data_IF_195150418727
#
_entry.id   IF_195150418727
#
_cell.length_a   1.000
_cell.length_b   1.000
_cell.length_c   1.000
_cell.angle_alpha   90.00
_cell.angle_beta   90.00
_cell.angle_gamma   90.00
#
_symmetry.space_group_name_H-M   'P 1'
#
loop_
_entity.id
_entity.type
_entity.pdbx_description
1 polymer ?
#
# COMPACT_ATOMS: atom_id res chain seq x y z
N UNK A 1 19.55 -11.36 41.88
CA UNK A 1 19.95 -11.87 41.11
C UNK A 1 18.86 -12.40 39.83
N UNK A 2 18.72 -13.43 40.58
CA UNK A 2 17.18 -14.10 39.69
C UNK A 2 16.10 -13.78 39.15
N UNK A 3 15.46 -12.88 39.91
CA UNK A 3 14.14 -12.13 39.63
C UNK A 3 14.53 -11.36 38.75
N UNK A 4 15.92 -10.52 39.02
CA UNK A 4 16.49 -9.20 37.76
C UNK A 4 16.47 -10.10 36.04
N UNK A 5 17.06 -11.82 36.14
CA UNK A 5 16.95 -12.69 34.35
C UNK A 5 15.59 -12.67 34.43
N UNK A 6 14.92 -13.04 35.35
CA UNK A 6 13.08 -13.18 34.72
C UNK A 6 12.77 -12.33 34.42
N UNK A 7 12.84 -10.71 34.65
CA UNK A 7 12.23 -9.35 34.70
C UNK A 7 12.95 -8.84 32.87
N UNK A 8 14.14 -9.40 32.75
CA UNK A 8 14.59 -9.58 31.34
C UNK A 8 13.83 -10.17 30.33
N UNK A 9 14.07 -11.40 30.30
CA UNK A 9 13.39 -12.19 29.47
C UNK A 9 12.25 -11.93 29.77
N UNK A 10 11.18 -11.52 30.22
CA UNK A 10 9.61 -11.79 30.02
C UNK A 10 9.24 -10.38 29.43
N UNK A 11 10.05 -8.92 29.85
CA UNK A 11 10.54 -8.08 28.80
C UNK A 11 10.81 -8.33 27.74
N UNK A 12 12.20 -8.78 27.12
CA UNK A 12 12.41 -9.33 25.70
C UNK A 12 11.43 -9.84 25.18
N UNK A 13 10.70 -11.04 25.68
CA UNK A 13 9.44 -11.78 25.00
C UNK A 13 8.40 -10.92 24.91
N UNK A 14 8.02 -9.96 25.62
CA UNK A 14 7.05 -8.46 25.02
C UNK A 14 7.27 -7.52 24.07
N UNK A 15 9.05 -7.44 23.78
CA UNK A 15 9.37 -6.57 22.82
C UNK A 15 9.34 -7.44 21.53
N UNK A 16 9.43 -8.57 21.73
CA UNK A 16 9.28 -9.56 20.42
C UNK A 16 8.05 -10.06 19.56
N UNK A 17 6.80 -10.35 20.52
CA UNK A 17 5.06 -9.72 20.55
C UNK A 17 4.83 -8.77 19.81
N UNK A 18 5.23 -7.90 20.33
CA UNK A 18 5.04 -6.08 20.28
C UNK A 18 5.66 -5.80 18.84
N UNK A 19 7.08 -5.94 18.18
CA UNK A 19 7.78 -6.24 17.17
C UNK A 19 6.85 -6.99 16.03
N UNK A 20 7.25 -8.19 16.51
CA UNK A 20 6.19 -9.37 15.50
C UNK A 20 4.39 -8.61 14.78
N UNK A 21 4.10 -8.09 15.94
CA UNK A 21 2.33 -7.55 15.71
C UNK A 21 2.36 -6.55 14.80
N UNK A 22 3.66 -5.66 14.96
CA UNK A 22 3.85 -4.35 13.94
C UNK A 22 4.55 -4.32 12.29
N UNK A 23 5.19 -5.67 12.70
CA UNK A 23 6.20 -5.93 11.36
C UNK A 23 5.41 -6.66 10.30
N UNK A 24 4.41 -7.80 10.69
CA UNK A 24 4.02 -9.18 9.99
C UNK A 24 2.56 -8.36 9.29
N UNK A 25 1.68 -7.47 9.86
CA UNK A 25 0.66 -6.81 8.76
C UNK A 25 1.50 -5.72 8.07
N UNK A 26 2.79 -4.84 8.36
CA UNK A 26 4.00 -4.11 7.52
C UNK A 26 3.80 -5.04 6.35
N UNK A 27 4.76 -5.66 6.19
CA UNK A 27 4.95 -7.09 5.22
C UNK A 27 4.32 -7.09 4.20
N UNK A 28 2.91 -7.85 4.60
CA UNK A 28 1.47 -7.58 3.69
C UNK A 28 0.90 -6.76 3.10
N UNK A 29 1.00 -5.31 4.04
CA UNK A 29 0.72 -4.18 3.10
C UNK A 29 1.85 -4.00 1.96
N UNK A 30 3.24 -4.36 2.02
CA UNK A 30 4.03 -3.91 1.37
C UNK A 30 4.01 -4.67 -0.10
N UNK A 31 4.07 -6.37 0.59
CA UNK A 31 3.65 -7.36 -0.35
C UNK A 31 1.91 -6.69 -1.17
N UNK A 32 1.20 -6.07 -0.83
CA UNK A 32 0.14 -5.85 -1.16
C UNK A 32 0.36 -4.92 -2.34
N UNK A 33 1.10 -3.93 -2.12
CA UNK A 33 1.66 -2.95 -3.00
C UNK A 33 2.16 -3.28 -4.11
N UNK A 34 3.20 -4.06 -3.78
CA UNK A 34 4.18 -4.62 -4.88
C UNK A 34 3.36 -5.45 -5.74
N UNK A 35 2.33 -6.05 -5.06
CA UNK A 35 1.62 -7.13 -6.26
C UNK A 35 0.23 -5.95 -6.65
N UNK A 36 0.20 -4.81 -6.40
CA UNK A 36 -0.89 -4.28 -7.15
C UNK A 36 -0.19 -3.79 -7.70
N UNK A 37 1.74 -3.29 -8.21
CA UNK A 37 2.11 -2.44 -9.55
C UNK A 37 2.30 -3.75 -10.49
N UNK A 38 2.20 -4.70 -9.85
CA UNK A 38 2.56 -5.99 -10.74
C UNK A 38 0.90 -6.66 -11.85
N UNK A 39 -0.02 -6.38 -11.25
CA UNK A 39 -1.55 -6.31 -11.84
C UNK A 39 -1.19 -4.91 -12.82
N UNK A 40 -0.28 -4.14 -12.32
CA UNK A 40 -0.65 -3.14 -14.04
C UNK A 40 0.53 -3.40 -15.27
N UNK A 41 -0.06 -3.12 -16.51
CA UNK A 41 0.89 -3.10 -17.56
C UNK A 41 1.98 -2.73 -17.49
N UNK A 42 3.41 -3.31 -18.17
CA UNK A 42 4.17 -2.50 -18.15
C UNK A 42 4.33 -1.22 -18.41
N UNK A 43 3.62 -0.83 -19.46
CA UNK A 43 3.80 0.52 -19.86
C UNK A 43 3.13 1.66 -19.35
N UNK A 44 2.00 1.05 -18.52
CA UNK A 44 1.47 1.93 -17.50
C UNK A 44 2.14 2.15 -16.15
N UNK A 45 2.68 1.14 -15.73
CA UNK A 45 3.30 1.37 -14.91
C UNK A 45 4.60 2.10 -14.36
N UNK A 46 4.33 3.37 -13.35
CA UNK A 46 5.13 4.34 -12.73
C UNK A 46 6.18 3.86 -12.39
N UNK A 47 6.37 3.02 -11.44
CA UNK A 47 7.21 2.61 -10.70
C UNK A 47 7.78 1.23 -10.72
N UNK A 48 8.88 0.35 -10.77
CA UNK A 48 9.10 -0.59 -10.23
C UNK A 48 8.52 -1.30 -9.30
N UNK A 49 8.04 -2.73 -9.25
CA UNK A 49 7.44 -3.43 -8.31
C UNK A 49 8.14 -3.34 -6.70
N UNK A 50 9.58 -4.03 -6.99
CA UNK A 50 10.67 -3.77 -6.10
C UNK A 50 10.58 -2.47 -5.73
N UNK A 51 11.06 -1.76 -5.53
CA UNK A 51 11.18 -0.61 -5.12
C UNK A 51 10.14 0.30 -4.06
N UNK A 52 8.71 -0.32 -3.82
CA UNK A 52 7.78 -0.61 -2.64
C UNK A 52 8.78 -1.08 -0.87
N UNK A 53 9.60 -1.75 -1.66
CA UNK A 53 10.29 -2.15 -0.38
C UNK A 53 11.17 -1.45 0.41
N UNK A 54 12.13 -0.57 -0.45
CA UNK A 54 12.73 1.05 -0.19
C UNK A 54 11.74 1.48 1.24
N UNK A 55 11.26 1.79 1.42
CA UNK A 55 9.91 1.95 2.32
C UNK A 55 10.20 1.13 4.03
N UNK A 56 11.26 0.26 3.97
CA UNK A 56 11.78 -0.48 4.93
C UNK A 56 12.63 0.58 5.77
N UNK A 57 13.02 1.64 5.05
CA UNK A 57 14.28 2.24 5.87
C UNK A 57 13.59 3.32 6.40
N UNK A 58 13.47 3.59 7.67
CA UNK A 58 12.48 4.10 8.38
C UNK A 58 12.93 5.63 8.11
N UNK A 59 14.35 6.53 8.16
CA UNK A 59 13.97 7.75 8.00
C UNK A 59 13.94 8.16 6.67
N UNK A 60 14.28 7.11 5.18
CA UNK A 60 14.00 7.39 4.44
C UNK A 60 12.45 7.39 3.41
N UNK A 61 11.86 6.49 4.50
CA UNK A 61 10.36 6.03 4.09
C UNK A 61 9.39 7.26 4.30
N UNK A 62 9.69 8.43 5.44
CA UNK A 62 8.92 9.34 5.62
C UNK A 62 8.70 9.89 4.43
N UNK A 63 9.15 10.14 3.69
CA UNK A 63 9.46 10.96 1.90
C UNK A 63 9.13 9.91 1.23
N UNK A 64 9.77 8.72 1.39
CA UNK A 64 9.43 7.58 0.27
C UNK A 64 8.44 7.40 -0.39
N UNK A 65 7.05 7.54 1.19
CA UNK A 65 5.99 6.78 1.10
C UNK A 65 5.17 7.87 0.08
N UNK A 66 5.48 9.07 0.27
CA UNK A 66 4.46 9.77 -0.43
C UNK A 66 5.03 9.04 -2.35
N UNK A 67 5.99 9.04 -2.46
CA UNK A 67 6.41 8.82 -3.71
C UNK A 67 5.44 7.46 -4.18
N UNK A 68 5.41 6.86 -3.27
CA UNK A 68 5.16 5.48 -3.77
C UNK A 68 3.62 5.23 -3.68
N UNK A 69 2.93 6.05 -2.70
CA UNK A 69 1.46 6.31 -3.20
C UNK A 69 1.10 7.25 -4.44
N UNK A 70 1.85 8.35 -4.91
CA UNK A 70 1.14 8.96 -5.53
C UNK A 70 1.53 8.02 -6.93
N UNK A 71 2.71 7.36 -7.12
CA UNK A 71 2.88 6.57 -8.50
C UNK A 71 2.36 5.18 -8.84
N UNK A 72 1.45 4.98 -6.97
CA UNK A 72 0.47 3.60 -7.15
C UNK A 72 -0.71 4.50 -8.32
N UNK A 73 -0.69 5.39 -7.39
CA UNK A 73 -2.91 5.70 -8.22
C UNK A 73 -2.40 6.01 -9.49
N UNK A 74 -1.21 7.14 -9.66
CA UNK A 74 -1.11 7.05 -11.24
C UNK A 74 -1.22 5.88 -11.94
N UNK A 75 -0.16 4.98 -11.63
CA UNK A 75 -0.44 3.80 -13.01
C UNK A 75 -1.66 3.13 -12.57
N UNK A 76 -2.69 3.04 -11.77
CA UNK A 76 -3.70 2.61 -11.27
C UNK A 76 -4.77 3.38 -12.42
N UNK A 77 -4.49 4.85 -12.36
CA UNK A 77 -5.19 5.49 -13.26
C UNK A 77 -4.77 5.33 -14.78
N UNK A 78 -3.67 5.01 -15.35
CA UNK A 78 -3.55 4.95 -16.46
C UNK A 78 -3.93 3.60 -16.94
N UNK A 79 -4.11 2.34 -16.24
CA UNK A 79 -4.59 1.06 -16.53
C UNK A 79 -6.14 1.07 -16.62
N UNK A 80 -6.86 1.90 -15.64
CA UNK A 80 -8.47 2.51 -15.77
C UNK A 80 -8.50 2.80 -16.89
N UNK A 81 -7.69 3.84 -17.52
CA UNK A 81 -7.76 4.29 -18.90
C UNK A 81 -7.63 3.64 -19.82
N UNK A 82 -6.47 2.54 -20.15
CA UNK A 82 -6.88 1.21 -20.59
C UNK A 82 -7.51 0.92 -20.98
N UNK A 83 -8.31 0.19 -19.80
CA UNK A 83 -9.46 -0.62 -19.73
C UNK A 83 -10.86 -0.35 -19.37
N UNK A 84 -10.75 1.09 -20.09
CA UNK A 84 -12.27 1.74 -20.05
C UNK A 84 -12.89 1.39 -18.79
N UNK A 85 -12.11 1.66 -17.91
CA UNK A 85 -12.92 1.21 -16.05
C UNK A 85 -13.41 2.62 -15.83
N UNK A 86 -15.24 2.57 -15.50
CA UNK A 86 -15.38 3.89 -14.90
C UNK A 86 -14.61 4.41 -13.83
N UNK A 87 -13.64 5.31 -13.67
CA UNK A 87 -13.38 6.07 -12.23
C UNK A 87 -13.95 7.18 -12.22
N UNK A 88 -14.72 7.22 -10.78
CA UNK A 88 -15.14 8.68 -10.24
C UNK A 88 -13.99 9.32 -9.67
N UNK A 89 -12.69 8.81 -9.74
CA UNK A 89 -11.48 9.96 -9.06
C UNK A 89 -10.48 10.15 -9.90
N UNK A 90 -9.83 11.09 -10.54
CA UNK A 90 -8.39 11.42 -11.35
C UNK A 90 -7.69 10.14 -11.10
N UNK A 91 -7.00 10.24 -9.71
CA UNK A 91 -6.07 8.91 -9.18
C UNK A 91 -6.67 8.63 -8.01
N UNK A 92 -7.17 6.70 -8.60
CA UNK A 92 -7.49 6.35 -7.38
C UNK A 92 -6.36 5.77 -6.20
N UNK A 93 -7.12 5.73 -5.03
CA UNK A 93 -6.25 5.53 -3.70
C UNK A 93 -5.51 6.79 -3.07
N UNK A 94 -5.30 7.63 -4.11
CA UNK A 94 -4.32 9.13 -3.55
C UNK A 94 -4.84 9.99 -2.06
N UNK A 95 -6.44 10.02 -2.29
CA UNK A 95 -6.21 10.80 -1.26
C UNK A 95 -6.01 10.21 0.03
N UNK A 96 -6.61 8.68 0.39
CA UNK A 96 -6.16 8.30 1.61
C UNK A 96 -5.00 8.03 1.87
N UNK A 97 -3.62 7.51 0.59
CA UNK A 97 -2.61 7.52 1.20
C UNK A 97 -1.87 8.61 1.23
N UNK A 98 -2.14 9.93 0.64
CA UNK A 98 -1.79 10.89 1.31
C UNK A 98 -2.05 11.08 2.62
N UNK A 99 -3.28 11.44 2.82
CA UNK A 99 -4.09 11.65 4.11
C UNK A 99 -3.23 10.85 5.25
N UNK A 100 -3.34 9.61 4.87
CA UNK A 100 -2.38 8.47 6.14
C UNK A 100 -1.16 8.88 6.04
N UNK A 101 -0.02 9.23 4.96
CA UNK A 101 1.54 9.68 5.21
C UNK A 101 1.72 11.05 5.99
N UNK A 102 0.46 12.24 6.25
CA UNK A 102 0.17 13.31 6.43
C UNK A 102 0.19 12.57 7.94
N UNK A 103 -0.78 12.18 8.54
CA UNK A 103 -1.35 11.51 9.64
C UNK A 103 0.06 11.09 10.68
N UNK A 104 0.66 10.22 9.94
CA UNK A 104 2.17 9.89 10.57
C UNK A 104 3.22 10.65 10.36
N UNK A 105 3.31 12.19 10.22
CA UNK A 105 4.27 13.21 10.12
C UNK A 105 3.33 13.65 11.72
N UNK A 106 2.16 13.73 11.71
CA UNK A 106 1.54 14.55 12.90
C UNK A 106 1.91 13.86 14.29
N UNK A 107 2.03 11.99 14.02
CA UNK A 107 2.32 11.59 15.36
C UNK A 107 3.41 11.62 16.11
N UNK A 108 4.45 12.52 15.43
CA UNK A 108 5.40 13.11 16.00
C UNK A 108 5.30 14.21 17.05
N UNK A 109 4.07 14.45 17.26
CA UNK A 109 3.98 15.76 17.85
C UNK A 109 3.32 15.22 19.19
N UNK A 110 3.91 15.87 20.35
CA UNK A 110 3.51 14.99 21.38
C UNK A 110 2.08 14.98 22.55
N UNK A 111 1.51 15.76 21.95
CA UNK A 111 0.28 16.22 22.48
C UNK A 111 -0.96 15.83 21.28
N UNK A 112 -0.66 15.62 20.04
CA UNK A 112 -1.65 15.35 18.88
C UNK A 112 -1.28 13.58 18.50
N UNK A 113 -0.13 13.55 19.10
CA UNK A 113 0.40 11.88 18.81
C UNK A 113 -0.14 10.53 18.82
N UNK A 114 -1.23 10.68 19.88
CA UNK A 114 -1.87 9.64 20.37
C UNK A 114 -2.93 9.37 19.20
N UNK A 115 -4.16 10.43 19.06
CA UNK A 115 -5.17 10.82 18.04
C UNK A 115 -4.65 10.14 16.32
N UNK A 116 -3.73 11.20 16.06
CA UNK A 116 -2.81 11.12 14.81
C UNK A 116 -2.61 9.39 14.62
N UNK A 117 -2.10 8.71 15.39
CA UNK A 117 -1.50 7.32 15.23
C UNK A 117 -2.83 6.31 14.81
N UNK A 118 -3.60 6.84 15.61
CA UNK A 118 -4.91 6.12 15.32
C UNK A 118 -5.49 6.39 14.15
N UNK A 119 -5.98 7.52 14.05
CA UNK A 119 -5.94 7.84 12.48
C UNK A 119 -5.34 7.40 11.54
N UNK A 120 -3.48 7.47 11.52
CA UNK A 120 -2.85 6.58 10.75
C UNK A 120 -2.80 5.17 10.86
N UNK A 121 -3.61 4.53 11.43
CA UNK A 121 -3.52 3.26 11.82
C UNK A 121 -5.02 2.67 10.60
N UNK A 122 -6.09 3.90 10.94
CA UNK A 122 -7.38 3.43 10.35
C UNK A 122 -7.02 3.66 8.86
N UNK A 123 -6.76 5.02 8.31
CA UNK A 123 -5.95 5.27 7.19
C UNK A 123 -5.18 4.72 6.17
N UNK A 124 -4.67 3.84 7.09
CA UNK A 124 -3.67 2.82 6.46
C UNK A 124 -4.26 1.52 5.82
N UNK A 125 -4.96 1.07 6.71
CA UNK A 125 -5.70 -0.43 6.58
C UNK A 125 -6.44 0.30 5.57
N UNK A 126 -7.43 1.71 5.06
CA UNK A 126 -8.31 1.75 4.52
C UNK A 126 -7.73 2.26 2.61
N UNK A 127 -6.48 2.32 2.95
CA UNK A 127 -5.85 2.43 1.98
C UNK A 127 -5.19 1.32 1.65
N UNK A 128 -5.19 0.27 2.21
CA UNK A 128 -4.83 -1.06 2.06
C UNK A 128 -5.86 -1.87 1.11
N UNK A 129 -7.00 -1.49 1.53
CA UNK A 129 -8.37 -2.20 1.28
C UNK A 129 -8.24 -1.43 -0.30
N UNK A 130 -8.49 0.23 -0.50
CA UNK A 130 -8.29 0.13 -1.41
C UNK A 130 -7.57 -0.05 -2.99
N UNK A 131 -6.59 -0.33 -2.49
CA UNK A 131 -5.40 -0.62 -3.26
C UNK A 131 -5.66 -2.17 -3.79
N UNK A 132 -6.36 -2.77 -2.90
CA UNK A 132 -6.25 -4.48 -3.30
C UNK A 132 -7.76 -4.39 -3.98
N UNK A 133 -8.78 -3.65 -3.85
CA UNK A 133 -9.97 -3.24 -4.53
C UNK A 133 -9.77 -2.86 -5.87
N UNK A 134 -8.97 -1.86 -6.00
CA UNK A 134 -8.67 -1.51 -7.57
C UNK A 134 -7.50 -2.77 -8.23
N UNK A 135 -6.98 -3.73 -7.38
CA UNK A 135 -5.79 -4.53 -8.31
C UNK A 135 -7.12 -5.74 -8.65
N UNK A 136 -7.94 -6.06 -7.94
CA UNK A 136 -9.28 -6.57 -8.33
C UNK A 136 -9.52 -6.56 -9.37
N UNK A 137 -10.02 -5.22 -9.52
CA UNK A 137 -10.64 -4.41 -10.59
C UNK A 137 -10.06 -4.62 -11.89
N UNK A 138 -8.83 -4.50 -12.09
CA UNK A 138 -7.52 -4.49 -13.01
C UNK A 138 -7.67 -5.55 -13.61
N UNK A 139 -7.66 -6.75 -12.69
CA UNK A 139 -7.52 -8.06 -13.47
C UNK A 139 -8.59 -8.48 -14.14
N UNK A 140 -9.52 -8.42 -13.33
CA UNK A 140 -10.90 -8.30 -14.05
C UNK A 140 -11.31 -7.93 -15.11
N UNK A 141 -11.45 -6.70 -15.46
CA UNK A 141 -11.19 -6.50 -16.92
C UNK A 141 -10.25 -6.34 -17.84
N UNK A 142 -8.63 -7.03 -17.39
CA UNK A 142 -7.89 -7.52 -18.12
C UNK A 142 -8.35 -8.84 -18.99
N UNK A 143 -8.66 -9.62 -18.25
CA UNK A 143 -9.79 -11.12 -19.24
C UNK A 143 -10.54 -10.55 -19.71
N UNK A 144 -11.70 -9.88 -19.36
CA UNK A 144 -12.64 -9.50 -20.76
C UNK A 144 -11.60 -8.90 -21.65
N UNK A 145 -10.71 -8.23 -22.07
CA UNK A 145 -10.07 -7.18 -22.75
C UNK A 145 -9.48 -7.97 -23.71
N UNK A 146 -8.96 -9.27 -23.03
CA UNK A 146 -8.77 -9.77 -23.84
C UNK A 146 -9.35 -11.10 -24.96
N UNK A 147 -10.15 -11.06 -23.95
CA UNK A 147 -11.66 -11.95 -24.66
C UNK A 147 -12.27 -11.17 -26.01
N UNK A 148 -12.43 -10.03 -25.84
CA UNK A 148 -12.97 -9.46 -26.57
C UNK A 148 -12.03 -9.07 -27.86
N UNK A 149 -10.59 -8.75 -27.78
CA UNK A 149 -9.53 -8.94 -28.54
C UNK A 149 -9.54 -9.95 -29.13
N UNK A 150 -9.48 -11.54 -28.84
CA UNK A 150 -9.61 -12.89 -29.59
C UNK A 150 -10.48 -12.53 -30.45
N UNK A 151 -11.72 -12.45 -29.96
CA UNK A 151 -13.36 -12.51 -30.54
C UNK A 151 -13.37 -11.81 -32.12
N UNK A 152 -12.73 -10.16 -32.10
CA UNK A 152 -12.62 -9.55 -33.23
C UNK A 152 -11.89 -9.60 -34.13
N UNK A 153 -11.07 -10.80 -33.47
CA UNK A 153 -9.63 -10.92 -34.61
C UNK A 153 -10.32 -12.36 -35.45
N UNK A 154 -11.42 -13.09 -34.73
CA UNK A 154 -12.30 -14.35 -35.57
C UNK A 154 -13.49 -14.09 -36.44
N UNK A 155 -13.83 -12.60 -36.33
CA UNK A 155 -15.22 -12.25 -36.92
C UNK A 155 -14.69 -10.82 -38.28
N UNK A 156 -12.87 -11.17 -38.32
CA UNK A 156 -12.45 -10.36 -39.96
C UNK A 156 -12.10 -11.73 -40.87
#
# INVERSE_FOLDING_TARGET
MFESYENYTGSAVIIFILMALFLVPTIFYFLGLQRALEAVSEENRQMPPGQVWLSLIPIFNLVWMFFVVNKIAESFALECARLSIPSTEMKPTQGIGNTKNILRLCSFIPIAGVIATLGFVVCWIMHWISVNEYRKLIIANRDNFKLDAEKGIFHQ
#
